data_IF_985498858886
#
_entry.id   IF_985498858886
#
_cell.length_a   1.000
_cell.length_b   1.000
_cell.length_c   1.000
_cell.angle_alpha   90.00
_cell.angle_beta   90.00
_cell.angle_gamma   90.00
#
_symmetry.space_group_name_H-M   'P 1'
#
loop_
_entity.id
_entity.type
_entity.pdbx_description
1 polymer ?
#
# COMPACT_ATOMS: atom_id res chain seq x y z
N UNK A 1 -4.50 -24.61 13.67
CA UNK A 1 -4.82 -22.95 13.69
C UNK A 1 -5.59 -22.72 11.81
N UNK A 2 -5.88 -21.27 11.94
CA UNK A 2 -6.72 -20.75 10.57
C UNK A 2 -5.76 -20.43 9.68
N UNK A 3 -5.57 -20.64 8.07
CA UNK A 3 -4.98 -19.97 7.34
C UNK A 3 -4.72 -18.58 7.25
N UNK A 4 -5.85 -18.10 7.78
CA UNK A 4 -5.59 -16.75 8.03
C UNK A 4 -4.96 -16.51 9.10
N UNK A 5 -4.73 -16.71 10.13
CA UNK A 5 -4.14 -16.95 11.33
C UNK A 5 -2.49 -16.51 10.98
N UNK A 6 -2.39 -18.09 10.01
CA UNK A 6 -0.95 -18.22 9.42
C UNK A 6 -0.52 -16.82 8.76
N UNK A 7 -1.29 -16.39 7.79
CA UNK A 7 -0.95 -15.42 6.86
C UNK A 7 -0.62 -14.14 7.39
N UNK A 8 -1.22 -13.73 8.91
CA UNK A 8 -1.34 -12.45 9.34
C UNK A 8 -0.31 -12.84 10.97
N UNK A 9 0.45 -14.08 10.82
CA UNK A 9 1.34 -13.90 11.44
C UNK A 9 2.60 -13.82 10.79
N UNK A 10 2.34 -14.38 9.19
CA UNK A 10 3.92 -14.03 8.51
C UNK A 10 3.75 -12.64 7.68
N UNK A 11 2.71 -11.89 7.89
CA UNK A 11 2.74 -10.30 7.33
C UNK A 11 3.07 -9.16 8.68
N UNK A 12 3.07 -9.85 9.87
CA UNK A 12 3.64 -9.33 11.11
C UNK A 12 4.65 -9.55 11.36
N UNK A 13 5.70 -10.43 11.24
CA UNK A 13 6.69 -11.07 11.06
C UNK A 13 7.98 -10.38 9.59
N UNK A 14 7.08 -10.39 8.52
CA UNK A 14 7.39 -9.39 7.86
C UNK A 14 7.84 -7.93 7.94
N UNK A 15 7.27 -7.15 8.19
CA UNK A 15 6.76 -5.72 8.73
C UNK A 15 7.49 -5.61 9.76
N UNK A 16 7.99 -6.45 10.95
CA UNK A 16 9.16 -6.55 11.59
C UNK A 16 10.30 -6.36 11.39
N UNK A 17 10.94 -7.13 10.55
CA UNK A 17 12.23 -7.15 10.15
C UNK A 17 12.36 -6.09 8.80
N UNK A 18 11.72 -5.13 8.55
CA UNK A 18 12.13 -4.31 7.95
C UNK A 18 11.69 -3.00 8.92
N UNK A 19 11.37 -2.92 9.89
CA UNK A 19 10.97 -2.17 10.93
C UNK A 19 9.66 -1.05 10.49
N UNK A 20 8.45 -1.89 10.33
CA UNK A 20 7.24 -1.05 10.28
C UNK A 20 6.63 -1.02 11.34
N UNK A 21 6.21 -0.18 12.30
CA UNK A 21 4.94 -0.44 13.00
C UNK A 21 3.61 -1.06 12.24
N UNK A 22 2.95 -1.99 12.80
CA UNK A 22 1.38 -1.77 12.03
C UNK A 22 0.94 -2.28 13.21
N UNK A 23 -0.36 -2.58 13.20
CA UNK A 23 -1.37 -3.02 14.22
C UNK A 23 -2.21 -4.33 13.37
N UNK A 24 -2.05 -5.61 14.03
CA UNK A 24 -2.61 -6.75 13.51
C UNK A 24 -3.92 -7.24 14.82
N UNK A 25 -5.05 -7.73 13.55
CA UNK A 25 -6.20 -7.92 14.29
C UNK A 25 -6.66 -9.46 13.48
N UNK A 26 -8.06 -9.78 13.76
CA UNK A 26 -8.08 -11.42 13.20
C UNK A 26 -7.83 -12.26 11.77
N UNK A 27 -8.12 -10.72 11.15
CA UNK A 27 -8.08 -10.67 9.72
C UNK A 27 -7.20 -10.03 9.16
N UNK A 28 -7.00 -9.25 9.78
CA UNK A 28 -6.32 -7.57 8.76
C UNK A 28 -5.09 -7.29 9.40
N UNK A 29 -4.08 -6.46 8.64
CA UNK A 29 -3.43 -5.57 9.19
C UNK A 29 -3.23 -4.34 8.50
N UNK A 30 -3.05 -3.35 9.41
CA UNK A 30 -3.24 -2.01 9.20
C UNK A 30 -1.68 -1.24 9.09
N UNK A 31 -1.21 -0.63 8.31
CA UNK A 31 -0.01 0.49 8.22
C UNK A 31 -0.06 1.75 8.15
N UNK A 32 0.03 2.60 9.20
CA UNK A 32 -0.14 4.05 9.07
C UNK A 32 0.85 4.62 7.82
N UNK A 33 0.70 5.07 6.84
CA UNK A 33 1.74 6.16 6.01
C UNK A 33 0.76 6.90 5.77
N UNK A 34 2.10 7.37 4.79
CA UNK A 34 1.12 8.93 4.46
C UNK A 34 0.46 9.41 4.03
N UNK A 35 -0.92 10.08 4.37
CA UNK A 35 -1.92 10.14 3.50
C UNK A 35 -3.21 9.45 4.00
N UNK A 36 -2.26 8.22 5.25
CA UNK A 36 -3.85 7.37 5.15
C UNK A 36 -3.49 5.78 5.84
N UNK A 37 -3.63 4.89 5.49
CA UNK A 37 -3.52 3.59 6.32
C UNK A 37 -3.72 2.78 4.68
N UNK A 38 -3.09 1.62 4.54
CA UNK A 38 -3.11 0.21 4.32
C UNK A 38 -3.21 -0.64 5.34
N UNK A 39 -4.78 -1.52 4.23
CA UNK A 39 -5.38 -2.33 5.39
C UNK A 39 -5.29 -3.74 4.54
N UNK A 40 -4.51 -4.71 5.00
CA UNK A 40 -4.48 -6.00 4.46
C UNK A 40 -5.34 -6.80 4.85
N UNK A 41 -6.31 -7.19 4.00
CA UNK A 41 -7.59 -8.49 5.18
C UNK A 41 -7.16 -9.62 4.22
N UNK A 42 -7.85 -10.84 4.84
CA UNK A 42 -7.94 -11.89 4.39
C UNK A 42 -8.93 -12.90 4.79
N UNK A 43 -9.30 -13.74 3.71
CA UNK A 43 -10.63 -14.14 4.11
C UNK A 43 -10.03 -15.55 4.08
N UNK A 44 -11.17 -16.55 4.68
CA UNK A 44 -10.77 -17.69 5.08
C UNK A 44 -10.69 -18.75 3.28
N UNK A 45 -11.33 -18.40 2.45
CA UNK A 45 -11.06 -18.88 1.44
C UNK A 45 -9.61 -18.58 0.20
N UNK A 46 -8.33 -18.42 1.09
CA UNK A 46 -7.65 -17.52 0.02
C UNK A 46 -7.52 -16.02 -0.04
N UNK A 47 -8.69 -15.93 -0.40
CA UNK A 47 -8.57 -13.98 -1.64
C UNK A 47 -7.99 -13.63 0.03
N UNK A 48 -7.36 -12.52 -1.18
CA UNK A 48 -6.68 -11.23 0.20
C UNK A 48 -7.12 -10.21 -0.60
N UNK A 49 -6.69 -8.77 0.05
CA UNK A 49 -6.64 -7.19 -0.27
C UNK A 49 -6.15 -6.96 0.07
N UNK A 50 -4.99 -5.79 -0.35
CA UNK A 50 -4.59 -4.64 -0.06
C UNK A 50 -4.81 -3.52 -0.82
N UNK A 51 -5.69 -2.77 0.36
CA UNK A 51 -6.04 -1.46 -0.42
C UNK A 51 -5.67 0.08 0.82
N UNK A 52 -6.14 1.21 0.19
CA UNK A 52 -5.25 2.24 0.73
C UNK A 52 -7.17 2.77 1.62
N UNK A 53 -6.75 3.17 2.34
CA UNK A 53 -8.45 3.94 3.54
C UNK A 53 -7.33 5.33 4.03
N UNK A 54 -7.98 6.24 3.53
CA UNK A 54 -9.12 6.75 2.62
C UNK A 54 -7.82 6.59 0.98
N UNK A 55 -8.31 6.71 0.25
CA UNK A 55 -8.09 6.28 -1.12
C UNK A 55 -8.07 5.65 -2.13
N UNK A 56 -7.72 5.62 -3.40
CA UNK A 56 -7.71 4.66 -4.48
C UNK A 56 -6.92 3.81 -5.08
N UNK A 57 -6.13 3.54 -4.04
CA UNK A 57 -4.87 2.45 -4.49
C UNK A 57 -5.24 1.02 -3.86
N UNK A 58 -5.38 0.65 -4.61
CA UNK A 58 -6.06 -1.19 -4.50
C UNK A 58 -5.00 -2.41 -5.18
N UNK A 59 -4.42 -3.31 -4.50
CA UNK A 59 -3.96 -4.34 -4.86
C UNK A 59 -4.15 -5.75 -4.15
N UNK A 60 -3.14 -7.01 -4.31
CA UNK A 60 -3.27 -7.83 -4.18
C UNK A 60 -1.93 -8.59 -3.66
N UNK A 61 -1.80 -9.13 -2.38
CA UNK A 61 -0.99 -9.97 -2.10
C UNK A 61 0.06 -10.45 -3.36
N UNK A 62 -0.68 -11.34 -4.11
CA UNK A 62 -0.42 -11.99 -5.02
C UNK A 62 0.20 -11.13 -6.79
N UNK A 63 0.00 -9.75 -6.38
CA UNK A 63 0.15 -9.03 -7.01
C UNK A 63 1.40 -8.79 -7.17
N UNK A 64 1.63 -7.96 -5.68
CA UNK A 64 3.03 -7.59 -5.05
C UNK A 64 4.10 -8.90 -5.20
N UNK A 65 3.51 -10.10 -4.83
CA UNK A 65 4.42 -11.19 -5.03
C UNK A 65 5.46 -11.37 -6.36
N UNK A 66 4.67 -11.15 -7.20
CA UNK A 66 5.13 -11.35 -8.88
C UNK A 66 5.80 -10.28 -9.50
N UNK A 67 5.54 -8.94 -9.07
CA UNK A 67 6.30 -7.83 -9.22
C UNK A 67 7.74 -7.66 -8.41
N UNK A 68 8.12 -8.36 -7.45
CA UNK A 68 9.00 -8.34 -6.40
C UNK A 68 9.37 -9.77 -6.17
N UNK A 69 9.07 -10.58 -6.86
CA UNK A 69 9.66 -12.16 -7.13
C UNK A 69 9.98 -12.68 -5.72
N UNK A 70 8.93 -12.64 -4.60
CA UNK A 70 9.16 -13.42 -3.09
C UNK A 70 8.18 -13.60 -2.70
N UNK A 71 7.38 -13.48 -1.17
CA UNK A 71 6.00 -14.32 -1.16
C UNK A 71 5.50 -12.91 -0.93
N UNK A 72 4.08 -13.43 -0.59
CA UNK A 72 2.86 -11.62 -0.75
C UNK A 72 3.62 -11.02 0.78
N UNK A 73 4.14 -11.92 1.32
CA UNK A 73 4.11 -11.09 2.53
C UNK A 73 5.64 -10.50 2.77
N UNK A 74 6.34 -10.77 2.44
CA UNK A 74 7.89 -9.94 1.84
C UNK A 74 7.86 -9.24 0.67
N UNK A 75 7.16 -9.34 -0.24
CA UNK A 75 6.37 -8.35 -1.03
C UNK A 75 5.94 -7.05 -0.51
N UNK A 76 4.89 -7.71 0.32
CA UNK A 76 4.06 -6.36 0.86
C UNK A 76 4.89 -5.47 1.90
N UNK A 77 5.95 -5.96 2.74
CA UNK A 77 6.84 -5.19 3.45
C UNK A 77 7.48 -4.41 2.82
N UNK A 78 8.19 -5.26 1.55
CA UNK A 78 9.47 -4.13 1.13
C UNK A 78 8.50 -2.64 0.13
N UNK A 79 6.97 -3.30 0.11
CA UNK A 79 6.09 -2.07 -0.65
C UNK A 79 6.18 -1.07 0.38
N UNK A 80 5.93 -1.45 2.12
CA UNK A 80 5.37 -0.41 2.37
C UNK A 80 6.57 0.56 2.89
N UNK A 81 7.82 -0.36 3.07
CA UNK A 81 9.26 0.24 3.08
C UNK A 81 9.76 1.47 2.23
N UNK A 82 9.47 1.22 0.88
CA UNK A 82 9.48 1.60 -0.38
C UNK A 82 8.46 3.06 -0.36
N UNK A 83 7.58 3.16 0.49
CA UNK A 83 6.54 4.11 0.76
C UNK A 83 7.20 5.10 1.39
N UNK A 84 7.75 4.50 2.85
CA UNK A 84 8.40 5.29 4.06
C UNK A 84 9.43 5.85 3.55
N UNK A 85 10.16 5.12 2.77
CA UNK A 85 11.94 6.04 2.10
C UNK A 85 11.26 6.97 1.19
N UNK A 86 9.99 7.05 0.88
CA UNK A 86 9.79 8.04 -0.09
C UNK A 86 9.98 7.59 -1.54
N UNK A 87 10.76 6.27 -1.88
CA UNK A 87 10.93 5.78 -3.20
C UNK A 87 9.74 5.59 -3.68
N UNK A 88 8.94 5.13 -3.34
CA UNK A 88 6.98 4.66 -4.33
C UNK A 88 6.43 6.63 -3.78
N UNK A 89 5.87 7.19 -4.77
CA UNK A 89 5.18 8.08 -4.09
C UNK A 89 4.06 7.91 -3.72
N UNK A 90 2.54 9.14 -2.47
CA UNK A 90 1.99 8.75 -2.30
C UNK A 90 1.59 10.56 -2.79
N UNK A 91 0.60 10.32 -3.98
CA UNK A 91 0.37 11.70 -4.42
C UNK A 91 -1.74 11.78 -4.08
N UNK A 92 -1.55 12.64 -3.47
CA UNK A 92 -2.68 13.81 -3.99
C UNK A 92 -2.70 14.37 -4.79
N UNK A 93 -4.17 14.32 -5.48
CA UNK A 93 -4.48 14.95 -6.81
C UNK A 93 -5.54 15.66 -6.62
N UNK A 94 -5.57 16.80 -7.28
CA UNK A 94 -7.15 17.72 -7.09
C UNK A 94 -7.39 18.24 -8.23
N UNK A 95 -8.65 17.81 -8.86
CA UNK A 95 -9.33 18.04 -9.83
C UNK A 95 -9.59 19.33 -10.67
N UNK A 96 -9.36 19.81 -11.74
CA UNK A 96 -9.94 21.06 -11.55
C UNK A 96 -11.65 21.49 -11.41
N UNK A 97 -12.49 20.12 -10.62
CA UNK A 97 -13.88 20.57 -10.30
C UNK A 97 -13.58 20.82 -8.76
N UNK A 98 -12.06 20.54 -8.33
CA UNK A 98 -11.68 20.57 -6.75
C UNK A 98 -11.97 18.97 -5.98
N UNK A 99 -12.01 17.88 -6.85
CA UNK A 99 -12.21 16.73 -6.01
C UNK A 99 -11.18 16.36 -5.97
N UNK A 100 -10.83 15.50 -4.51
CA UNK A 100 -9.44 15.16 -4.29
C UNK A 100 -8.71 13.59 -4.05
N UNK A 101 -8.18 13.01 -4.55
CA UNK A 101 -8.06 11.96 -4.94
C UNK A 101 -6.47 11.43 -4.39
N UNK A 102 -6.84 10.59 -3.45
CA UNK A 102 -4.98 10.09 -2.91
C UNK A 102 -4.81 8.77 -3.52
N UNK A 103 -3.67 8.55 -3.88
CA UNK A 103 -3.58 6.95 -4.48
C UNK A 103 -1.61 6.50 -4.24
N UNK A 104 -1.23 5.47 -4.62
CA UNK A 104 0.02 5.15 -4.15
C UNK A 104 0.64 4.92 -5.99
N UNK A 105 1.67 5.54 -6.53
CA UNK A 105 2.54 5.23 -8.14
C UNK A 105 3.32 4.72 -7.62
N UNK A 106 3.43 4.39 -8.88
CA UNK A 106 4.90 3.41 -9.02
C UNK A 106 5.89 4.53 -9.50
N UNK A 107 6.14 5.46 -9.81
CA UNK A 107 6.96 6.92 -9.88
C UNK A 107 6.35 7.78 -9.93
N UNK A 108 6.90 9.21 -9.14
CA UNK A 108 6.46 10.56 -9.87
C UNK A 108 6.79 10.74 -11.25
N UNK A 109 7.59 10.18 -12.37
CA UNK A 109 8.19 10.19 -13.93
C UNK A 109 6.68 9.74 -14.26
N UNK A 110 6.76 8.38 -13.99
CA UNK A 110 5.49 7.54 -14.60
C UNK A 110 4.04 8.20 -14.41
N UNK A 111 3.55 8.82 -13.19
CA UNK A 111 2.51 9.92 -13.11
C UNK A 111 2.13 10.93 -13.53
N UNK A 112 3.67 11.62 -14.15
CA UNK A 112 3.05 12.58 -14.61
C UNK A 112 3.27 12.58 -16.25
N UNK A 113 3.30 11.36 -16.50
CA UNK A 113 2.58 11.27 -18.55
C UNK A 113 1.01 11.29 -18.27
N UNK A 114 0.42 11.29 -17.07
CA UNK A 114 -1.20 10.89 -17.08
C UNK A 114 -1.76 11.80 -16.21
N UNK A 115 -1.00 12.91 -15.65
CA UNK A 115 -1.74 13.66 -14.99
C UNK A 115 -2.70 14.53 -15.99
N UNK A 116 -4.17 14.55 -15.83
CA UNK A 116 -4.94 15.41 -16.16
C UNK A 116 -4.90 16.88 -16.31
N UNK A 117 -5.20 17.46 -17.38
CA UNK A 117 -4.75 18.55 -17.85
C UNK A 117 -5.79 19.74 -16.92
N UNK A 118 -5.08 20.06 -15.82
CA UNK A 118 -5.51 21.43 -14.74
C UNK A 118 -5.45 20.76 -13.91
N UNK A 119 -5.76 19.27 -13.67
CA UNK A 119 -5.39 19.14 -12.30
C UNK A 119 -3.91 19.58 -11.33
N UNK A 120 -4.23 19.69 -10.26
CA UNK A 120 -2.75 19.34 -9.11
C UNK A 120 -2.54 18.74 -8.56
N UNK A 121 -1.49 18.79 -8.04
CA UNK A 121 -0.84 17.66 -7.03
C UNK A 121 0.19 17.82 -6.61
N UNK A 122 0.44 17.18 -5.36
CA UNK A 122 1.45 17.45 -4.30
C UNK A 122 1.96 16.28 -4.14
N UNK A 123 3.00 15.26 -3.26
CA UNK A 123 3.44 14.32 -2.98
C UNK A 123 3.39 14.31 -1.28
N UNK A 124 2.84 13.37 -0.82
CA UNK A 124 2.73 13.25 0.73
C UNK A 124 3.88 13.19 1.27
N UNK A 125 4.51 11.81 0.96
CA UNK A 125 5.72 11.40 1.15
C UNK A 125 7.08 11.47 0.73
N UNK A 126 7.24 13.00 0.52
CA UNK A 126 8.17 13.65 -0.46
C UNK A 126 9.45 13.81 0.93
N UNK A 127 10.51 13.83 0.93
CA UNK A 127 11.81 13.31 1.94
C UNK A 127 11.78 15.14 1.95
#
# INVERSE_FOLDING_TARGET
>A
MSQVDDRITLLSTALEQVAVAHECYHDCVFVTIPGGQLEVKIWEDGSESVQMIPGDFHTHLEILAMEHETSGENAFASFVRSILDGRRPVIQETSPEGVVRTTIEESLESYLQYLPSGATFRVLNAA
#
